data_IF_771241544913
#
_entry.id   IF_771241544913
#
_cell.length_a   1.000
_cell.length_b   1.000
_cell.length_c   1.000
_cell.angle_alpha   90.00
_cell.angle_beta   90.00
_cell.angle_gamma   90.00
#
_symmetry.space_group_name_H-M   'P 1'
#
loop_
_entity.id
_entity.type
_entity.pdbx_description
1 polymer ?
#
# COMPACT_ATOMS: atom_id res chain seq x y z
N UNK A 1 -9.35 13.54 2.20
CA UNK A 1 -9.03 12.52 1.74
C UNK A 1 -9.41 11.86 0.17
N UNK A 2 -9.06 11.74 -0.42
CA UNK A 2 -9.59 11.28 -2.20
C UNK A 2 -10.49 10.48 -2.17
N UNK A 3 -11.63 10.62 -3.12
CA UNK A 3 -13.02 9.82 -3.31
C UNK A 3 -12.81 8.14 -3.12
N UNK A 4 -11.46 7.86 -3.49
CA UNK A 4 -11.13 6.53 -3.85
C UNK A 4 -11.26 5.71 -2.82
N UNK A 5 -10.49 6.58 -1.40
CA UNK A 5 -10.48 5.95 -0.71
C UNK A 5 -11.38 5.53 0.41
N UNK A 6 -12.87 5.85 -0.42
CA UNK A 6 -14.03 5.82 0.24
C UNK A 6 -15.02 4.75 -0.59
N UNK A 7 -15.80 4.28 -0.44
CA UNK A 7 -16.80 3.38 -1.13
C UNK A 7 -17.40 4.65 -2.34
N UNK A 8 -17.26 4.54 -3.89
CA UNK A 8 -17.99 5.59 -4.55
C UNK A 8 -18.49 4.84 -5.17
N UNK A 9 -18.84 3.00 -4.94
CA UNK A 9 -19.74 2.42 -6.59
C UNK A 9 -20.86 2.11 -5.30
N UNK A 10 -22.16 1.40 -6.27
CA UNK A 10 -23.80 1.16 -5.37
C UNK A 10 -23.65 -0.08 -4.98
N UNK A 11 -22.67 -0.89 -4.68
CA UNK A 11 -22.24 -1.96 -3.92
C UNK A 11 -20.73 -1.35 -3.18
N UNK A 12 -20.48 -2.71 -1.54
CA UNK A 12 -19.16 -2.60 -1.27
C UNK A 12 -18.28 -2.68 -2.42
N UNK A 13 -16.98 -2.11 -1.78
CA UNK A 13 -15.77 -2.17 -3.03
C UNK A 13 -14.42 -2.71 -2.08
N UNK A 14 -14.13 -3.47 -2.69
CA UNK A 14 -12.72 -4.30 -2.27
C UNK A 14 -11.43 -3.71 -2.87
N UNK A 15 -10.54 -3.29 -1.95
CA UNK A 15 -9.26 -3.10 -3.03
C UNK A 15 -8.20 -4.12 -2.30
N UNK A 16 -6.60 -3.29 -3.07
CA UNK A 16 -6.11 -5.00 -2.82
C UNK A 16 -5.41 -4.91 -1.35
N UNK A 17 -5.33 -3.39 -0.65
CA UNK A 17 -4.72 -3.31 0.40
C UNK A 17 -6.15 -3.63 1.69
N UNK A 18 -6.99 -3.76 1.32
CA UNK A 18 -8.34 -4.73 1.68
C UNK A 18 -8.28 -5.94 1.96
N UNK A 19 -7.96 -6.54 0.98
CA UNK A 19 -7.57 -8.11 0.45
C UNK A 19 -6.58 -9.00 1.34
N UNK A 20 -5.35 -7.92 1.28
CA UNK A 20 -4.26 -8.27 1.89
C UNK A 20 -4.76 -8.40 3.87
N UNK A 21 -5.03 -7.15 4.12
CA UNK A 21 -5.75 -7.39 5.17
C UNK A 21 -6.79 -8.78 5.79
N UNK A 22 -7.76 -9.33 4.88
CA UNK A 22 -8.64 -10.26 5.14
C UNK A 22 -7.51 -11.56 5.67
N UNK A 23 -6.59 -11.61 4.74
CA UNK A 23 -5.51 -12.75 4.62
C UNK A 23 -4.43 -12.68 5.71
N UNK A 24 -3.85 -11.37 6.26
CA UNK A 24 -2.93 -11.25 6.91
C UNK A 24 -3.45 -11.13 8.03
N UNK A 25 -4.44 -10.12 8.49
CA UNK A 25 -5.03 -10.14 9.57
C UNK A 25 -6.31 -11.05 10.01
N UNK A 26 -7.96 -10.23 9.77
CA UNK A 26 -8.93 -11.32 9.68
C UNK A 26 -10.39 -10.38 8.70
N UNK A 27 -11.16 -10.74 8.82
CA UNK A 27 -12.72 -9.81 8.35
C UNK A 27 -13.02 -9.28 9.44
N UNK A 28 -12.69 -9.28 10.29
CA UNK A 28 -13.46 -8.21 12.10
C UNK A 28 -12.35 -6.93 11.60
N UNK A 29 -10.99 -7.23 11.45
CA UNK A 29 -10.15 -6.57 11.26
C UNK A 29 -10.29 -5.36 10.48
N UNK A 30 -10.80 -5.79 9.11
CA UNK A 30 -10.61 -5.05 8.08
C UNK A 30 -12.22 -4.71 8.04
N UNK A 31 -13.22 -4.79 9.04
CA UNK A 31 -14.50 -4.22 9.05
C UNK A 31 -14.73 -2.65 10.15
N UNK A 32 -13.86 -3.14 11.18
CA UNK A 32 -13.22 -1.93 12.12
C UNK A 32 -12.27 -0.82 11.62
N UNK A 33 -11.68 -1.27 10.77
CA UNK A 33 -10.80 -0.10 10.35
C UNK A 33 -10.83 0.23 9.44
N UNK A 34 -12.05 0.17 8.03
CA UNK A 34 -12.66 0.44 6.83
C UNK A 34 -13.86 1.68 7.29
N UNK A 35 -14.01 1.84 5.93
CA UNK A 35 -14.98 2.22 5.54
C UNK A 35 -16.69 1.44 5.55
N UNK A 36 -16.34 0.38 5.83
CA UNK A 36 -17.56 -0.52 5.85
C UNK A 36 -18.01 -0.33 7.48
N UNK A 37 -17.58 0.11 8.46
CA UNK A 37 -18.21 0.22 9.46
C UNK A 37 -18.28 1.93 9.93
N UNK A 38 -19.70 2.14 9.64
CA UNK A 38 -20.28 3.53 9.60
C UNK A 38 -19.23 4.47 10.72
N UNK A 39 -19.11 3.82 11.99
CA UNK A 39 -18.34 4.37 12.99
C UNK A 39 -16.55 4.67 12.95
N UNK A 40 -15.75 4.31 12.01
CA UNK A 40 -14.71 4.35 11.84
C UNK A 40 -14.50 5.84 11.54
N UNK A 41 -13.74 6.56 12.10
CA UNK A 41 -12.79 7.97 11.50
C UNK A 41 -11.63 7.65 11.61
N UNK A 42 -11.34 7.91 10.12
CA UNK A 42 -9.79 7.83 9.56
C UNK A 42 -9.14 9.18 10.38
N UNK A 43 -7.78 8.29 10.64
CA UNK A 43 -6.94 9.55 11.37
C UNK A 43 -5.89 9.83 10.65
N UNK A 44 -5.57 11.08 10.47
CA UNK A 44 -4.44 11.59 9.42
C UNK A 44 -3.20 10.64 9.59
N UNK A 45 -2.78 9.83 8.84
CA UNK A 45 -1.49 9.05 8.92
C UNK A 45 -0.21 9.66 8.78
N UNK A 46 0.12 10.41 9.59
CA UNK A 46 1.30 11.36 9.17
C UNK A 46 2.45 10.95 8.45
N UNK A 47 2.67 9.80 8.61
CA UNK A 47 3.55 8.98 8.31
C UNK A 47 3.77 8.69 6.34
N UNK A 48 2.46 8.94 6.21
CA UNK A 48 2.60 8.80 4.49
C UNK A 48 2.63 10.01 3.99
N UNK A 49 2.47 10.98 4.61
CA UNK A 49 2.46 12.37 3.79
C UNK A 49 4.00 12.66 3.30
N UNK A 50 4.84 12.25 3.73
CA UNK A 50 5.88 12.21 2.82
C UNK A 50 5.77 11.06 1.34
N UNK A 51 5.33 9.93 1.81
CA UNK A 51 5.53 9.19 0.50
C UNK A 51 4.16 9.85 -0.47
N UNK A 52 3.21 10.21 0.30
CA UNK A 52 2.49 11.50 -0.83
C UNK A 52 2.82 12.04 -2.15
N UNK A 53 3.94 13.08 -1.05
CA UNK A 53 4.47 14.17 -1.73
C UNK A 53 5.63 13.62 -2.71
N UNK A 54 5.93 12.92 -2.66
CA UNK A 54 7.15 12.06 -3.65
C UNK A 54 6.45 11.46 -4.83
N UNK A 55 5.03 10.71 -4.57
CA UNK A 55 4.49 10.49 -5.72
C UNK A 55 3.79 11.57 -6.39
N UNK A 56 3.41 12.81 -6.09
CA UNK A 56 3.28 14.42 -6.65
C UNK A 56 4.27 14.80 -7.38
N UNK A 57 5.39 14.46 -6.61
CA UNK A 57 6.64 14.95 -7.22
C UNK A 57 6.94 14.14 -8.70
N UNK A 58 6.81 13.31 -9.01
CA UNK A 58 7.40 11.95 -9.70
C UNK A 58 6.25 11.76 -10.94
N UNK A 59 5.06 11.74 -10.43
CA UNK A 59 4.08 11.27 -11.07
C UNK A 59 3.20 12.49 -11.53
N UNK A 60 2.75 13.21 -10.82
CA UNK A 60 2.04 14.35 -11.32
C UNK A 60 2.33 16.18 -10.67
N UNK A 61 3.87 16.48 -11.31
CA UNK A 61 4.67 17.47 -10.64
C UNK A 61 3.50 19.01 -11.11
N UNK A 62 3.03 18.63 -12.11
CA UNK A 62 1.80 19.85 -13.04
C UNK A 62 0.85 20.11 -11.60
N UNK A 63 0.31 19.61 -10.37
CA UNK A 63 -0.41 19.14 -9.47
C UNK A 63 0.04 19.57 -8.31
N UNK A 64 1.86 19.89 -8.15
CA UNK A 64 2.54 19.97 -6.86
C UNK A 64 2.24 21.13 -5.69
N UNK A 65 1.82 22.45 -6.59
CA UNK A 65 1.96 23.81 -5.77
C UNK A 65 0.26 24.18 -5.90
N UNK A 66 -0.63 22.95 -6.01
CA UNK A 66 -2.34 22.93 -5.67
C UNK A 66 -1.93 22.13 -4.24
N UNK A 67 -1.57 20.79 -4.60
CA UNK A 67 -1.67 20.04 -3.19
C UNK A 67 -0.72 19.87 -2.04
N UNK A 68 0.76 20.75 -2.68
CA UNK A 68 1.62 20.46 -1.21
C UNK A 68 1.46 22.01 -0.80
N UNK A 69 1.92 22.26 0.37
CA UNK A 69 2.27 23.60 1.12
C UNK A 69 3.23 23.53 1.64
N UNK A 70 4.35 24.10 1.33
CA UNK A 70 5.57 23.68 2.09
C UNK A 70 5.44 25.37 2.91
N UNK A 71 5.69 24.60 3.98
CA UNK A 71 5.66 24.87 6.03
C UNK A 71 7.51 25.67 5.89
N UNK A 72 7.84 27.13 6.13
CA UNK A 72 9.26 27.38 6.13
C UNK A 72 9.71 27.19 7.79
N UNK A 73 9.59 26.33 8.31
CA UNK A 73 9.87 25.68 9.78
C UNK A 73 11.06 24.79 9.56
N UNK A 74 11.72 24.43 10.59
CA UNK A 74 12.83 23.23 10.80
C UNK A 74 12.38 22.04 11.10
N UNK A 75 11.41 22.03 12.20
CA UNK A 75 10.85 20.98 12.98
C UNK A 75 8.88 21.62 12.79
N UNK A 76 8.25 20.06 13.41
CA UNK A 76 6.82 20.86 14.19
C UNK A 76 6.92 20.88 15.61
N UNK A 77 7.78 21.85 16.29
CA UNK A 77 7.52 21.64 17.66
C UNK A 77 7.18 23.27 18.13
N UNK A 78 7.66 23.84 16.92
CA UNK A 78 6.79 25.45 17.50
C UNK A 78 5.39 25.15 17.25
N UNK A 79 4.30 26.16 17.30
CA UNK A 79 2.95 26.31 17.85
C UNK A 79 2.87 26.97 16.09
N UNK A 80 2.99 27.73 15.98
CA UNK A 80 3.03 28.53 14.63
C UNK A 80 3.27 27.56 13.31
N UNK A 81 4.65 26.54 13.20
CA UNK A 81 4.28 25.21 12.67
C UNK A 81 3.32 24.37 12.31
N UNK A 82 2.66 23.74 13.39
CA UNK A 82 1.54 23.35 13.89
C UNK A 82 0.37 23.28 14.07
N UNK A 83 -0.25 25.16 13.71
CA UNK A 83 -1.09 25.70 13.24
C UNK A 83 -1.10 25.62 11.52
N UNK A 84 0.03 26.12 10.74
CA UNK A 84 0.11 26.17 9.48
C UNK A 84 -0.15 24.82 9.22
N UNK A 85 0.92 23.65 9.61
CA UNK A 85 0.55 22.47 8.85
C UNK A 85 -1.63 21.91 9.45
N UNK A 86 -1.90 22.25 10.67
CA UNK A 86 -3.38 21.97 10.81
C UNK A 86 -4.46 22.83 9.09
N UNK A 87 -3.77 23.85 9.80
CA UNK A 87 -4.52 24.77 7.99
C UNK A 87 -4.39 24.42 6.40
N UNK A 88 -2.90 23.51 6.26
CA UNK A 88 -2.47 23.01 5.42
C UNK A 88 -3.64 21.69 5.16
N UNK A 89 -3.94 20.95 6.21
CA UNK A 89 -4.45 19.80 6.01
C UNK A 89 -6.25 19.96 5.93
N UNK A 90 -6.85 21.49 6.35
CA UNK A 90 -8.12 21.77 6.64
C UNK A 90 -8.27 22.10 5.13
N UNK A 91 -6.95 22.82 4.31
CA UNK A 91 -6.98 23.23 3.01
C UNK A 91 -6.95 21.98 1.98
N UNK A 92 -7.06 20.69 2.82
CA UNK A 92 -6.73 19.88 1.83
C UNK A 92 -5.34 19.42 1.18
N UNK A 93 -4.54 20.10 1.22
CA UNK A 93 -2.99 20.10 0.91
C UNK A 93 -2.54 18.97 1.94
N UNK A 94 -1.09 18.63 1.49
CA UNK A 94 -0.14 17.76 2.37
C UNK A 94 0.77 18.64 2.48
N UNK A 95 1.14 18.55 3.89
CA UNK A 95 2.11 19.93 4.76
C UNK A 95 3.58 19.68 4.68
N UNK A 96 4.28 19.90 4.40
CA UNK A 96 6.02 19.48 4.16
C UNK A 96 6.86 21.18 4.62
N UNK A 97 7.92 20.20 5.92
CA UNK A 97 8.93 21.38 6.21
C UNK A 97 10.08 21.46 4.94
N UNK A 98 10.32 22.89 4.91
CA UNK A 98 11.48 23.10 4.04
C UNK A 98 12.03 22.24 3.73
N UNK A 99 12.83 21.39 5.08
CA UNK A 99 13.92 20.39 5.15
C UNK A 99 13.61 19.44 4.44
N UNK A 100 12.42 18.87 4.60
CA UNK A 100 11.42 17.73 4.15
C UNK A 100 11.87 17.88 2.60
N UNK A 101 11.72 19.28 1.73
CA UNK A 101 11.40 19.30 0.71
C UNK A 101 12.52 19.42 -0.14
N UNK A 102 13.63 19.59 0.28
CA UNK A 102 14.97 19.62 0.13
C UNK A 102 15.52 18.33 -0.33
N UNK A 103 15.33 17.25 1.18
CA UNK A 103 15.39 15.68 1.27
C UNK A 103 14.83 15.51 0.08
N UNK A 104 13.31 15.72 -0.64
CA UNK A 104 12.97 15.06 -1.73
C UNK A 104 12.81 15.46 -2.80
N UNK A 105 13.64 16.66 -3.00
CA UNK A 105 14.22 17.17 -4.71
C UNK A 105 15.50 16.07 -4.89
N UNK A 106 16.54 16.14 -3.54
CA UNK A 106 17.61 14.99 -3.71
C UNK A 106 17.08 13.82 -3.97
N UNK A 107 16.46 13.43 -3.49
CA UNK A 107 15.89 12.20 -3.97
C UNK A 107 15.42 11.66 -5.50
N UNK A 108 14.53 12.60 -5.60
CA UNK A 108 14.13 13.05 -7.25
C UNK A 108 15.23 12.96 -7.83
N UNK A 109 16.37 13.57 -7.57
CA UNK A 109 17.42 13.95 -8.95
C UNK A 109 18.67 12.40 -8.57
N UNK A 110 18.43 11.33 -7.56
CA UNK A 110 18.99 10.26 -7.51
C UNK A 110 18.25 9.02 -8.08
N UNK A 111 17.09 9.31 -8.33
CA UNK A 111 15.89 8.32 -9.33
C UNK A 111 15.91 8.78 -10.40
N UNK A 112 16.12 9.67 -11.25
CA UNK A 112 16.56 10.10 -12.26
C UNK A 112 17.84 9.90 -12.65
N UNK A 113 18.68 9.67 -12.22
CA UNK A 113 20.10 9.21 -12.18
C UNK A 113 19.84 7.80 -12.53
N UNK A 114 19.40 7.14 -11.66
CA UNK A 114 18.97 5.62 -12.03
C UNK A 114 18.75 5.16 -13.80
N UNK A 115 19.39 4.32 -14.26
CA UNK A 115 19.28 3.83 -15.81
C UNK A 115 17.85 3.14 -16.06
N UNK A 116 17.52 2.59 -14.86
CA UNK A 116 16.19 1.85 -15.25
C UNK A 116 15.09 2.49 -14.37
N UNK A 117 15.07 2.93 -13.20
CA UNK A 117 14.15 4.06 -12.42
C UNK A 117 13.92 5.46 -13.09
N UNK A 118 14.53 5.91 -13.76
CA UNK A 118 14.36 6.92 -14.62
C UNK A 118 13.46 6.87 -15.59
N UNK A 119 13.11 5.91 -16.12
CA UNK A 119 12.33 5.60 -16.99
C UNK A 119 10.68 4.82 -16.51
N UNK A 120 10.65 4.75 -15.30
CA UNK A 120 9.58 3.98 -14.97
C UNK A 120 8.49 5.25 -14.47
N UNK A 121 8.47 6.19 -14.79
CA UNK A 121 7.23 7.14 -14.58
C UNK A 121 7.38 8.58 -15.76
N UNK A 122 7.38 7.14 -17.08
CA UNK A 122 6.90 7.97 -18.61
C UNK A 122 6.54 7.00 -19.04
N UNK A 123 5.69 8.14 -20.22
CA UNK A 123 4.97 7.31 -21.42
C UNK A 123 3.41 6.64 -20.52
N UNK A 124 2.98 6.96 -19.50
CA UNK A 124 1.78 5.96 -18.61
C UNK A 124 1.47 7.18 -18.25
N UNK A 125 0.34 7.06 -17.53
CA UNK A 125 -1.00 7.84 -16.96
C UNK A 125 -0.86 7.34 -15.33
N UNK A 126 -0.23 8.37 -14.52
CA UNK A 126 -0.73 8.56 -12.98
C UNK A 126 -1.73 7.71 -12.37
N UNK A 127 -1.81 7.50 -11.24
CA UNK A 127 -3.32 7.37 -10.29
C UNK A 127 -4.66 6.93 -11.08
N UNK A 128 -4.60 6.07 -11.97
CA UNK A 128 -5.73 5.64 -12.69
C UNK A 128 -6.42 4.76 -12.14
N UNK A 129 -7.57 4.90 -12.11
CA UNK A 129 -9.17 3.71 -11.45
C UNK A 129 -9.31 3.23 -11.83
N UNK A 130 -9.35 2.08 -11.73
CA UNK A 130 -10.34 0.49 -12.64
C UNK A 130 -11.01 0.04 -11.82
N UNK A 131 -12.44 -0.31 -11.90
CA UNK A 131 -13.56 -0.95 -10.50
C UNK A 131 -13.88 -1.77 -11.84
N UNK A 132 -14.32 -3.17 -11.24
CA UNK A 132 -14.55 -4.22 -12.20
C UNK A 132 -16.01 -4.60 -10.76
N UNK A 133 -16.87 -5.08 -11.57
CA UNK A 133 -18.17 -5.94 -10.99
C UNK A 133 -17.50 -7.20 -10.78
N UNK A 134 -17.92 -7.90 -9.25
CA UNK A 134 -17.62 -9.51 -8.95
C UNK A 134 -19.22 -9.82 -8.68
N UNK A 135 -19.75 -9.91 -8.81
CA UNK A 135 -20.98 -10.37 -8.18
C UNK A 135 -22.00 -9.62 -7.46
N UNK A 136 -22.03 -9.29 -6.18
CA UNK A 136 -22.54 -8.41 -5.37
C UNK A 136 -21.46 -7.10 -5.07
N UNK A 137 -20.10 -7.53 -5.29
CA UNK A 137 -19.74 -6.61 -4.69
C UNK A 137 -18.52 -5.72 -6.31
N UNK A 138 -17.93 -4.82 -5.58
CA UNK A 138 -16.89 -4.05 -5.94
C UNK A 138 -15.02 -4.60 -6.29
N UNK A 139 -14.60 -4.83 -7.32
CA UNK A 139 -12.90 -4.69 -7.15
C UNK A 139 -12.16 -3.33 -7.43
N UNK A 140 -11.57 -3.14 -6.88
CA UNK A 140 -11.18 -1.34 -7.60
C UNK A 140 -9.64 -1.77 -7.08
N UNK A 141 -8.33 -1.22 -8.06
CA UNK A 141 -7.52 -1.17 -8.35
C UNK A 141 -6.90 0.41 -8.42
N UNK A 142 -5.72 0.95 -8.01
CA UNK A 142 -5.31 1.96 -8.43
C UNK A 142 -3.96 1.90 -8.58
N UNK A 143 -2.87 1.68 -9.78
CA UNK A 143 -2.04 1.71 -9.07
C UNK A 143 -1.23 2.93 -9.22
N UNK A 144 0.23 3.23 -8.91
CA UNK A 144 0.34 4.77 -8.91
C UNK A 144 1.04 5.08 -10.59
N UNK A 145 1.29 4.06 -11.46
CA UNK A 145 1.52 4.77 -12.66
C UNK A 145 1.33 3.55 -13.97
N UNK A 146 0.14 3.73 -14.64
CA UNK A 146 0.13 2.79 -15.65
C UNK A 146 0.78 3.03 -16.75
N UNK A 147 1.34 1.90 -17.32
CA UNK A 147 1.85 2.07 -19.21
C UNK A 147 1.70 0.85 -19.69
N UNK A 148 1.52 1.41 -20.83
CA UNK A 148 0.74 0.19 -21.48
C UNK A 148 1.32 -1.16 -21.79
N UNK A 149 2.99 -1.37 -21.36
CA UNK A 149 3.30 -2.97 -21.08
C UNK A 149 3.37 -3.46 -19.68
N UNK A 150 2.97 -2.47 -18.63
CA UNK A 150 3.51 -2.89 -17.50
C UNK A 150 2.79 -1.64 -16.08
N UNK A 151 2.82 -2.19 -15.28
CA UNK A 151 2.16 -1.15 -13.94
C UNK A 151 3.72 -1.00 -12.87
N UNK A 152 3.78 -0.12 -12.65
CA UNK A 152 4.40 0.63 -11.62
C UNK A 152 3.62 0.88 -10.08
N UNK A 153 4.43 0.40 -8.96
CA UNK A 153 4.27 1.16 -7.85
C UNK A 153 5.56 1.77 -7.11
N UNK A 154 5.58 3.09 -6.73
CA UNK A 154 6.47 3.79 -5.85
C UNK A 154 6.83 3.79 -4.26
N UNK A 155 7.19 2.97 -3.85
CA UNK A 155 7.68 2.80 -2.59
C UNK A 155 8.99 3.06 -1.69
N UNK A 156 8.76 4.31 -1.00
CA UNK A 156 9.49 5.04 0.05
C UNK A 156 9.89 3.74 1.35
N UNK A 157 11.17 3.58 1.23
CA UNK A 157 11.51 2.49 2.33
C UNK A 157 12.77 2.96 3.67
N UNK A 158 13.15 2.55 4.38
CA UNK A 158 14.35 3.06 5.15
C UNK A 158 15.44 2.62 4.76
N UNK A 159 15.32 1.16 3.76
CA UNK A 159 15.99 0.50 2.76
C UNK A 159 16.02 0.35 1.71
N UNK A 160 16.73 0.97 0.86
CA UNK A 160 16.85 0.09 -0.79
C UNK A 160 17.42 -1.38 -0.76
N UNK A 161 17.97 -2.23 0.32
CA UNK A 161 18.67 -3.19 -0.06
C UNK A 161 17.84 -4.53 -0.43
N UNK A 162 18.18 -4.91 -1.48
CA UNK A 162 17.09 -6.15 -2.41
C UNK A 162 16.85 -7.12 -1.32
N UNK A 163 17.76 -7.25 -0.41
CA UNK A 163 17.69 -8.49 0.30
C UNK A 163 16.52 -8.36 1.72
N UNK A 164 16.61 -7.06 2.04
CA UNK A 164 15.40 -6.80 3.00
C UNK A 164 14.54 -6.62 2.73
N UNK A 165 14.34 -5.47 1.54
CA UNK A 165 13.07 -5.76 0.81
C UNK A 165 12.54 -6.99 0.55
N UNK A 166 12.90 -7.66 -0.18
CA UNK A 166 12.31 -9.14 -0.18
C UNK A 166 11.39 -9.75 1.17
N UNK A 167 12.13 -9.57 1.63
CA UNK A 167 11.67 -10.32 3.26
C UNK A 167 10.11 -8.89 3.87
N UNK A 168 10.24 -7.78 3.69
CA UNK A 168 9.66 -6.86 3.98
C UNK A 168 8.76 -7.25 2.99
N UNK A 169 8.78 -7.11 1.63
CA UNK A 169 7.39 -6.92 0.19
C UNK A 169 6.65 -8.66 1.00
N UNK A 170 7.15 -8.97 1.19
CA UNK A 170 6.53 -10.77 1.37
C UNK A 170 5.61 -10.50 2.55
N UNK A 171 6.42 -10.35 3.61
CA UNK A 171 5.40 -10.01 5.21
C UNK A 171 4.41 -8.67 5.20
N UNK A 172 4.18 -7.49 4.27
CA UNK A 172 3.48 -6.37 3.11
C UNK A 172 2.21 -7.29 2.81
N UNK A 173 2.36 -8.73 1.95
CA UNK A 173 2.24 -9.16 0.94
C UNK A 173 2.23 -8.58 -0.20
N UNK A 174 2.92 -7.73 -0.77
CA UNK A 174 3.14 -7.01 -2.02
C UNK A 174 3.13 -8.01 -3.55
N UNK A 175 3.49 -9.23 -3.22
CA UNK A 175 3.00 -10.57 -4.28
C UNK A 175 1.72 -10.79 -4.48
N UNK A 176 0.61 -10.62 -4.09
CA UNK A 176 -1.20 -10.33 -3.78
C UNK A 176 -1.00 -8.92 -4.17
N UNK A 177 -0.54 -7.77 -4.01
CA UNK A 177 -1.05 -6.40 -4.44
C UNK A 177 -0.58 -6.82 -5.71
N UNK A 178 0.72 -7.22 -6.41
CA UNK A 178 1.04 -7.73 -8.00
C UNK A 178 -0.36 -7.76 -8.18
N UNK A 179 -0.45 -8.85 -7.99
CA UNK A 179 -1.13 -9.92 -8.53
C UNK A 179 -2.63 -9.81 -8.40
N UNK A 180 -3.31 -8.65 -8.03
CA UNK A 180 -4.16 -8.00 -7.61
C UNK A 180 -5.11 -7.12 -8.73
N UNK A 181 -3.48 -5.96 -8.90
CA UNK A 181 -3.95 -5.02 -10.03
C UNK A 181 -3.40 -5.67 -10.99
N UNK A 182 -2.77 -6.77 -11.74
CA UNK A 182 -2.84 -6.94 -13.06
C UNK A 182 -4.15 -7.62 -12.86
N UNK A 183 -4.74 -8.71 -12.44
CA UNK A 183 -5.81 -9.46 -12.67
C UNK A 183 -6.95 -7.93 -12.77
N UNK A 184 -7.18 -7.19 -11.79
CA UNK A 184 -8.02 -6.20 -11.55
C UNK A 184 -8.36 -5.31 -13.21
N UNK A 185 -6.77 -4.65 -13.49
CA UNK A 185 -6.93 -4.09 -14.95
C UNK A 185 -7.03 -4.71 -15.93
N UNK A 186 -6.23 -6.12 -16.30
CA UNK A 186 -6.93 -6.87 -17.15
C UNK A 186 -8.70 -7.08 -17.21
N UNK A 187 -9.03 -7.31 -16.02
CA UNK A 187 -10.55 -7.15 -16.34
C UNK A 187 -11.04 -6.17 -16.22
N UNK A 188 -10.74 -4.82 -16.47
CA UNK A 188 -11.49 -3.73 -16.28
C UNK A 188 -11.20 -3.22 -17.75
N UNK A 189 -9.93 -3.71 -18.65
CA UNK A 189 -9.46 -3.03 -20.25
C UNK A 189 -9.39 -4.15 -21.12
N UNK A 190 -9.25 -5.13 -20.88
CA UNK A 190 -8.99 -6.50 -21.66
C UNK A 190 -7.37 -6.90 -21.74
N UNK A 191 -6.59 -5.83 -21.54
CA UNK A 191 -5.48 -5.85 -21.84
C UNK A 191 -4.28 -6.79 -20.49
N UNK A 192 -3.82 -7.30 -21.47
CA UNK A 192 -2.71 -8.21 -20.86
C UNK A 192 -1.52 -7.40 -20.30
N UNK A 193 -1.02 -7.50 -18.80
CA UNK A 193 0.34 -7.05 -18.17
C UNK A 193 0.89 -7.71 -17.98
N UNK A 194 2.41 -8.45 -18.29
CA UNK A 194 2.63 -9.45 -17.32
C UNK A 194 3.41 -9.00 -16.49
N UNK A 195 4.06 -7.63 -16.02
CA UNK A 195 4.72 -7.06 -15.08
C UNK A 195 3.99 -5.96 -14.24
N UNK A 196 4.61 -5.93 -13.12
CA UNK A 196 4.65 -4.94 -11.69
C UNK A 196 5.33 -4.96 -11.33
N UNK A 197 6.19 -3.89 -11.26
CA UNK A 197 7.40 -3.43 -11.07
C UNK A 197 7.45 -2.55 -9.71
N UNK A 198 7.86 -2.79 -8.69
CA UNK A 198 8.13 -1.78 -7.57
C UNK A 198 9.35 -1.15 -7.47
N UNK A 199 9.43 -0.01 -7.74
CA UNK A 199 10.77 1.07 -7.61
C UNK A 199 10.56 1.76 -5.91
N UNK A 200 11.70 1.27 -5.41
CA UNK A 200 11.98 1.37 -4.21
C UNK A 200 12.96 2.17 -3.72
N UNK A 201 12.73 3.42 -3.01
CA UNK A 201 13.73 4.22 -2.69
C UNK A 201 13.74 4.68 -1.03
N UNK A 202 15.45 4.52 -1.09
CA UNK A 202 15.37 4.67 0.56
C UNK A 202 15.55 6.10 0.73
N UNK A 203 14.63 6.72 1.94
CA UNK A 203 14.70 7.94 2.30
C UNK A 203 16.08 8.40 3.03
N UNK A 204 16.95 7.78 3.13
CA UNK A 204 18.37 8.19 3.49
C UNK A 204 19.52 8.37 2.29
N UNK A 205 20.32 9.36 2.43
CA UNK A 205 21.38 9.34 1.78
C UNK A 205 21.87 8.33 1.68
N UNK A 206 22.42 7.91 0.16
CA UNK A 206 22.42 8.49 -1.12
C UNK A 206 21.15 8.53 -1.74
N UNK A 207 20.45 7.87 -1.14
CA UNK A 207 18.82 7.62 -1.98
C UNK A 207 18.59 6.35 -2.77
N UNK A 208 19.34 5.38 -2.37
CA UNK A 208 19.72 4.37 -3.66
C UNK A 208 18.06 3.83 -3.96
N UNK A 209 18.26 3.50 -5.28
CA UNK A 209 16.88 3.24 -5.63
C UNK A 209 17.15 1.51 -6.08
N UNK A 210 16.19 0.69 -5.90
CA UNK A 210 16.20 -0.73 -6.45
C UNK A 210 14.61 -0.75 -7.02
N UNK A 211 14.84 -1.54 -7.91
CA UNK A 211 13.59 -2.10 -8.57
C UNK A 211 13.34 -3.33 -9.03
N UNK A 212 12.35 -4.16 -8.43
CA UNK A 212 11.94 -5.39 -8.59
C UNK A 212 10.62 -5.70 -9.20
N UNK A 213 10.33 -7.19 -9.07
CA UNK A 213 9.19 -7.63 -9.28
C UNK A 213 9.20 -8.78 -8.90
N UNK A 214 8.19 -9.63 -8.85
CA UNK A 214 7.64 -10.88 -8.49
C UNK A 214 7.84 -11.72 -9.67
N UNK A 215 8.13 -13.19 -9.35
CA UNK A 215 8.09 -13.91 -10.55
C UNK A 215 6.60 -14.45 -10.68
N UNK A 216 6.57 -15.54 -11.72
CA UNK A 216 5.59 -16.07 -11.60
C UNK A 216 4.53 -16.47 -10.75
N UNK A 217 5.46 -17.59 -9.86
CA UNK A 217 5.13 -18.50 -9.01
C UNK A 217 4.33 -17.53 -7.93
N UNK A 218 4.90 -16.14 -7.34
CA UNK A 218 4.58 -15.87 -6.55
C UNK A 218 3.38 -14.36 -7.00
N UNK A 219 3.21 -14.52 -8.32
CA UNK A 219 2.32 -13.97 -8.52
C UNK A 219 1.08 -14.68 -8.68
N UNK A 220 1.34 -16.42 -8.64
CA UNK A 220 0.41 -16.79 -8.85
C UNK A 220 -0.49 -17.01 -7.39
N UNK A 221 0.63 -17.39 -6.13
CA UNK A 221 0.20 -17.51 -4.89
C UNK A 221 -0.95 -16.47 -4.27
N UNK A 222 -0.12 -15.33 -5.14
CA UNK A 222 -0.35 -13.91 -4.90
C UNK A 222 -2.27 -13.88 -5.45
N UNK A 223 -2.66 -14.46 -6.67
CA UNK A 223 -4.11 -14.74 -7.12
C UNK A 223 -4.72 -15.56 -6.26
N UNK A 224 -3.99 -17.04 -5.30
CA UNK A 224 -4.87 -17.72 -4.96
C UNK A 224 -5.50 -17.27 -3.71
N UNK A 225 -4.45 -16.57 -3.17
CA UNK A 225 -4.49 -15.97 -1.58
C UNK A 225 -5.73 -14.83 -1.70
N UNK A 226 -5.95 -13.38 -3.41
CA UNK A 226 -6.84 -12.85 -3.42
C UNK A 226 -7.72 -13.12 -3.87
N UNK A 227 -8.53 -14.46 -4.48
CA UNK A 227 -8.91 -15.37 -4.55
C UNK A 227 -9.89 -15.79 -3.48
N UNK A 228 -9.64 -16.28 -2.26
CA UNK A 228 -9.74 -16.31 -0.99
C UNK A 228 -10.63 -15.28 -0.36
N UNK A 229 -9.93 -14.07 -0.17
CA UNK A 229 -10.10 -12.84 0.46
C UNK A 229 -11.18 -12.21 -0.21
N UNK A 230 -11.56 -12.51 -1.52
CA UNK A 230 -12.78 -11.88 -2.31
C UNK A 230 -13.89 -13.08 -1.37
N UNK A 231 -13.46 -14.04 -1.78
CA UNK A 231 -14.78 -14.78 -1.58
C UNK A 231 -15.79 -14.92 0.16
N UNK A 232 -14.05 -14.74 0.69
CA UNK A 232 -14.26 -14.16 2.09
C UNK A 232 -15.09 -12.90 2.56
N UNK A 233 -14.95 -12.28 1.39
CA UNK A 233 -15.03 -10.60 1.74
C UNK A 233 -16.85 -11.10 0.80
N UNK A 234 -17.23 -11.41 0.13
CA UNK A 234 -18.56 -11.97 -0.25
C UNK A 234 -19.50 -12.41 0.63
N UNK A 235 -18.92 -13.07 1.15
CA UNK A 235 -19.50 -13.92 2.27
C UNK A 235 -19.91 -12.91 3.44
N UNK A 236 -18.91 -12.15 3.94
CA UNK A 236 -18.94 -11.14 5.03
C UNK A 236 -20.11 -10.24 4.91
N UNK A 237 -20.39 -9.61 3.62
CA UNK A 237 -20.97 -8.78 2.64
C UNK A 237 -22.38 -9.24 2.60
N UNK A 238 -22.53 -10.40 2.45
CA UNK A 238 -23.66 -11.61 2.24
C UNK A 238 -24.71 -11.57 3.27
N UNK A 239 -23.41 -12.04 4.82
CA UNK A 239 -24.61 -12.46 5.97
C UNK A 239 -24.37 -11.53 7.21
N UNK A 240 -23.74 -10.20 7.00
CA UNK A 240 -22.91 -8.96 7.92
C UNK A 240 -22.72 -10.06 8.86
N UNK A 241 -21.38 -10.94 8.77
CA UNK A 241 -20.96 -11.59 9.84
C UNK A 241 -19.21 -11.38 9.55
N UNK A 242 -18.93 -10.72 10.12
CA UNK A 242 -17.28 -10.39 10.07
C UNK A 242 -16.67 -11.36 11.08
N UNK A 243 -15.96 -12.45 10.99
CA UNK A 243 -15.46 -13.39 11.60
C UNK A 243 -13.58 -12.69 12.26
N UNK A 244 -12.95 -12.63 13.41
CA UNK A 244 -11.83 -12.66 14.19
C UNK A 244 -10.70 -13.63 13.51
N UNK A 245 -9.94 -13.95 14.78
CA UNK A 245 -8.75 -14.50 14.26
C UNK A 245 -9.67 -16.73 14.38
N UNK A 246 -10.85 -16.66 14.56
CA UNK A 246 -11.76 -17.73 14.66
C UNK A 246 -11.69 -18.68 13.55
N UNK A 247 -11.57 -19.93 13.58
CA UNK A 247 -12.36 -20.89 12.68
C UNK A 247 -13.54 -20.58 12.64
N UNK A 248 -14.15 -20.67 11.44
CA UNK A 248 -15.44 -20.28 10.69
C UNK A 248 -16.48 -21.61 11.16
N UNK A 249 -16.18 -22.81 11.49
CA UNK A 249 -17.01 -23.78 12.44
C UNK A 249 -16.99 -23.86 13.77
N UNK A 250 -16.27 -22.85 14.43
CA UNK A 250 -16.65 -22.53 15.78
C UNK A 250 -17.41 -21.14 15.98
N UNK A 251 -18.48 -20.71 16.13
CA UNK A 251 -19.12 -19.53 16.57
C UNK A 251 -19.16 -19.04 18.12
N UNK A 252 -18.93 -18.03 17.89
CA UNK A 252 -19.15 -17.53 19.53
C UNK A 252 -17.97 -18.52 20.99
N UNK A 253 -17.35 -19.14 20.43
CA UNK A 253 -15.94 -19.65 21.87
C UNK A 253 -14.93 -18.94 20.85
N UNK A 254 -14.36 -18.64 22.09
CA UNK A 254 -13.02 -17.95 22.15
C UNK A 254 -12.04 -19.43 22.68
N UNK A 255 -10.89 -19.29 21.66
CA UNK A 255 -9.99 -20.81 21.67
C UNK A 255 -8.46 -19.69 22.17
N UNK A 256 -8.18 -20.53 23.53
CA UNK A 256 -6.65 -20.63 23.40
C UNK A 256 -5.87 -21.10 22.75
N UNK A 257 -5.24 -20.07 21.75
CA UNK A 257 -3.87 -20.46 21.04
C UNK A 257 -2.42 -21.19 21.82
N UNK A 258 -2.05 -22.22 21.39
CA UNK A 258 -0.51 -22.88 21.92
C UNK A 258 0.30 -22.62 20.74
N UNK A 259 1.21 -21.61 21.42
CA UNK A 259 2.06 -20.85 20.60
C UNK A 259 3.41 -22.36 20.61
N UNK A 260 4.18 -22.70 19.37
CA UNK A 260 5.23 -23.28 18.90
C UNK A 260 6.56 -22.28 19.04
N UNK A 261 7.69 -22.43 19.14
CA UNK A 261 8.76 -21.24 18.50
C UNK A 261 9.10 -21.88 17.47
N UNK A 262 9.24 -21.13 16.54
CA UNK A 262 9.26 -20.73 14.89
C UNK A 262 10.81 -21.24 14.63
N UNK A 263 11.09 -22.33 13.50
CA UNK A 263 12.21 -22.67 12.86
C UNK A 263 13.20 -22.15 13.29
N UNK A 264 13.49 -20.74 13.25
CA UNK A 264 14.76 -19.97 13.47
C UNK A 264 14.89 -19.67 14.65
N UNK A 265 13.92 -19.44 15.39
CA UNK A 265 14.07 -19.60 17.61
C UNK A 265 14.61 -20.20 17.55
N UNK A 266 14.01 -21.89 17.34
CA UNK A 266 14.28 -22.70 17.99
C UNK A 266 15.58 -23.42 17.61
N UNK A 267 16.39 -23.09 16.76
CA UNK A 267 18.05 -23.10 16.29
C UNK A 267 18.63 -22.27 17.41
N UNK A 268 18.23 -20.86 17.68
CA UNK A 268 19.02 -20.29 18.41
C UNK A 268 18.95 -20.75 19.63
N UNK A 269 17.60 -21.05 20.53
CA UNK A 269 17.35 -22.12 21.99
C UNK A 269 18.58 -22.54 21.74
N UNK A 270 18.14 -24.40 20.91
CA UNK A 270 19.39 -24.95 20.50
C UNK A 270 20.89 -24.74 20.69
N UNK A 271 21.51 -23.76 20.36
CA UNK A 271 22.58 -23.22 20.27
C UNK A 271 22.95 -22.71 21.73
N UNK A 272 21.98 -22.18 22.54
CA UNK A 272 22.22 -21.84 23.63
C UNK A 272 22.13 -22.70 25.06
N UNK A 273 21.12 -23.78 24.33
CA UNK A 273 21.28 -25.35 25.17
C UNK A 273 22.74 -26.40 25.29
N UNK A 274 23.37 -25.85 24.15
CA UNK A 274 24.63 -26.56 23.78
C UNK A 274 25.80 -25.77 24.53
N UNK A 275 25.85 -24.45 25.00
CA UNK A 275 26.91 -23.34 25.19
C UNK A 275 27.06 -23.58 26.72
#
# INVERSE_FOLDING_TARGET
MDAYHRNICDAPSLSSSMARTIVNECPAFLHANSYLNPNFTPEPKEHFEFGTAAHLMFMEPDQLAERLEIINAPDWRKKDAQEARAVARTNGKVPMLIGQMAELEAMRAALFAHSIASKAFVGGQAEMSAFVRDGNIWLKARPDYLRPESLVDYKTSTTANPKEFARRAFALGYYQQAAWYLDVLKAATGEVRSDFWFVTQAKVAPYLVTVTRFDDDAIEAGRTLNRKAIEAFKRCVDTGDWPGYRAPETPGQDTAFILTLPTFAQREVDQLIAA
#
